data_IF_342472925082
#
_entry.id   IF_342472925082
#
_cell.length_a   1.000
_cell.length_b   1.000
_cell.length_c   1.000
_cell.angle_alpha   90.00
_cell.angle_beta   90.00
_cell.angle_gamma   90.00
#
_symmetry.space_group_name_H-M   'P 1'
#
loop_
_entity.id
_entity.type
_entity.pdbx_description
1 polymer ?
#
# COMPACT_ATOMS: atom_id res chain seq x y z
N UNK A 1 9.95 -12.91 -12.87
CA UNK A 1 9.95 -12.15 -13.58
C UNK A 1 10.68 -10.97 -12.76
N UNK A 2 11.62 -11.24 -11.80
CA UNK A 2 12.37 -10.52 -11.59
C UNK A 2 13.89 -10.03 -12.33
N UNK A 3 14.10 -10.36 -13.20
CA UNK A 3 15.15 -10.34 -14.28
C UNK A 3 14.50 -9.27 -15.35
N UNK A 4 13.12 -9.36 -15.85
CA UNK A 4 12.23 -8.79 -16.58
C UNK A 4 12.30 -6.96 -16.44
N UNK A 5 11.78 -7.08 -14.91
CA UNK A 5 11.85 -5.70 -14.19
C UNK A 5 13.10 -4.82 -14.22
N UNK A 6 14.23 -6.00 -14.01
CA UNK A 6 15.24 -5.58 -13.61
C UNK A 6 16.18 -4.84 -15.07
N UNK A 7 15.95 -5.90 -16.02
CA UNK A 7 16.00 -5.40 -17.19
C UNK A 7 15.91 -4.02 -17.27
N UNK A 8 14.33 -3.76 -17.67
CA UNK A 8 13.75 -2.93 -17.70
C UNK A 8 13.91 -1.71 -17.04
N UNK A 9 13.83 -1.52 -16.12
CA UNK A 9 14.19 0.03 -15.10
C UNK A 9 15.60 0.09 -15.07
N UNK A 10 16.79 -0.56 -15.77
CA UNK A 10 17.94 -0.73 -15.83
C UNK A 10 18.44 0.14 -17.78
N UNK A 11 17.00 -0.07 -18.40
CA UNK A 11 17.22 0.77 -19.56
C UNK A 11 17.03 0.41 -20.80
N UNK A 12 16.65 -1.40 -20.68
CA UNK A 12 17.01 -1.91 -21.45
C UNK A 12 15.31 -1.85 -22.02
N UNK A 13 15.47 -2.44 -23.70
CA UNK A 13 14.09 -2.59 -24.59
C UNK A 13 13.69 -3.93 -23.80
N UNK A 14 12.82 -3.38 -23.27
CA UNK A 14 11.73 -5.08 -22.69
C UNK A 14 10.15 -5.08 -23.50
N UNK A 15 9.78 -6.51 -24.31
CA UNK A 15 8.76 -6.41 -24.88
C UNK A 15 7.37 -6.43 -24.24
N UNK A 16 6.43 -5.26 -24.34
CA UNK A 16 5.67 -4.61 -23.16
C UNK A 16 5.03 -5.78 -22.86
N UNK A 17 4.72 -7.35 -23.65
CA UNK A 17 4.12 -8.43 -23.57
C UNK A 17 4.30 -9.32 -22.63
N UNK A 18 5.83 -9.18 -22.51
CA UNK A 18 6.91 -9.84 -21.28
C UNK A 18 6.74 -9.25 -19.78
N UNK A 19 7.33 -7.55 -20.18
CA UNK A 19 6.81 -6.52 -19.27
C UNK A 19 5.70 -6.49 -18.36
N UNK A 20 4.53 -6.72 -18.68
CA UNK A 20 3.01 -6.43 -18.38
C UNK A 20 2.70 -7.80 -17.39
N UNK A 21 3.44 -9.33 -17.50
CA UNK A 21 3.22 -9.66 -17.05
C UNK A 21 3.75 -10.22 -15.35
N UNK A 22 4.48 -8.75 -14.93
CA UNK A 22 5.75 -8.63 -13.60
C UNK A 22 4.09 -8.42 -12.85
N UNK A 23 3.25 -7.58 -13.49
CA UNK A 23 2.08 -7.40 -12.46
C UNK A 23 0.76 -8.13 -12.82
N UNK A 24 0.07 -8.52 -14.17
CA UNK A 24 -1.02 -9.15 -14.67
C UNK A 24 -0.67 -10.74 -15.20
N UNK A 25 0.28 -11.18 -14.69
CA UNK A 25 0.66 -12.69 -15.07
C UNK A 25 -0.27 -13.45 -13.65
N UNK A 26 -1.92 -13.54 -13.62
CA UNK A 26 -2.66 -13.83 -12.55
C UNK A 26 -3.97 -14.69 -13.26
N UNK A 27 -4.25 -14.96 -12.77
CA UNK A 27 -5.83 -15.65 -13.07
C UNK A 27 -6.73 -14.25 -12.95
N UNK A 28 -7.87 -15.01 -13.82
CA UNK A 28 -8.95 -13.46 -14.14
C UNK A 28 -9.78 -13.13 -12.78
N UNK A 29 -10.09 -14.57 -11.82
CA UNK A 29 -11.13 -14.13 -10.78
C UNK A 29 -10.36 -13.85 -9.64
N UNK A 30 -8.72 -14.01 -9.64
CA UNK A 30 -8.04 -13.48 -8.30
C UNK A 30 -8.09 -11.73 -8.65
N UNK A 31 -8.42 -10.80 -7.71
CA UNK A 31 -8.44 -9.64 -7.46
C UNK A 31 -6.60 -8.90 -7.64
N UNK A 32 -6.38 -8.25 -9.33
CA UNK A 32 -5.21 -7.93 -9.41
C UNK A 32 -5.56 -6.32 -9.08
N UNK A 33 -4.47 -5.63 -8.82
CA UNK A 33 -4.45 -4.20 -8.86
C UNK A 33 -4.21 -3.81 -10.30
N UNK A 34 -4.89 -2.68 -10.56
CA UNK A 34 -4.77 -1.72 -11.31
C UNK A 34 -3.69 -1.95 -12.25
N UNK A 35 -3.46 -1.97 -13.52
CA UNK A 35 -2.47 -2.71 -14.51
C UNK A 35 -1.79 -1.40 -14.81
N UNK A 36 -2.09 -0.35 -15.15
CA UNK A 36 -2.14 1.20 -14.79
C UNK A 36 -0.99 1.72 -13.90
N UNK A 37 -1.48 1.75 -12.79
CA UNK A 37 -0.58 2.54 -11.75
C UNK A 37 0.63 1.22 -11.72
N UNK A 38 0.88 0.07 -12.16
CA UNK A 38 2.23 -0.57 -12.01
C UNK A 38 2.84 -0.13 -13.19
N UNK A 39 2.17 -0.05 -14.24
CA UNK A 39 2.87 0.63 -15.57
C UNK A 39 3.48 1.53 -15.57
N UNK A 40 3.08 2.64 -14.92
CA UNK A 40 3.17 3.95 -14.86
C UNK A 40 4.24 4.14 -13.65
N UNK A 41 4.25 3.56 -12.49
CA UNK A 41 5.15 3.37 -11.55
C UNK A 41 6.48 2.91 -12.00
N UNK A 42 6.54 1.80 -12.79
CA UNK A 42 7.94 1.81 -13.49
C UNK A 42 8.43 1.90 -14.14
N UNK A 43 7.85 3.19 -15.41
CA UNK A 43 7.91 3.70 -16.00
C UNK A 43 8.73 4.88 -15.53
N UNK A 44 8.33 5.41 -14.54
CA UNK A 44 8.77 6.31 -13.77
C UNK A 44 10.18 6.05 -13.34
N UNK A 45 10.27 4.77 -12.51
CA UNK A 45 11.36 4.39 -11.98
C UNK A 45 12.42 4.10 -13.29
N UNK A 46 11.87 3.65 -14.24
CA UNK A 46 12.83 3.48 -15.40
C UNK A 46 13.08 5.11 -15.71
N UNK A 47 12.52 6.09 -16.11
CA UNK A 47 12.83 7.65 -16.10
C UNK A 47 13.84 8.36 -15.42
N UNK A 48 13.67 7.67 -14.07
CA UNK A 48 14.71 7.99 -13.19
C UNK A 48 15.92 7.66 -13.01
N UNK A 49 15.97 6.23 -13.42
CA UNK A 49 17.47 5.42 -13.69
C UNK A 49 17.80 6.22 -14.79
N UNK A 50 17.45 6.22 -15.86
CA UNK A 50 18.02 7.14 -17.02
C UNK A 50 19.05 8.21 -16.95
N UNK A 51 18.60 9.09 -15.60
CA UNK A 51 19.69 10.06 -15.25
C UNK A 51 20.23 9.96 -14.11
N UNK A 52 20.22 8.40 -13.60
CA UNK A 52 21.38 8.36 -12.40
C UNK A 52 22.39 7.56 -13.31
N UNK A 53 23.77 7.66 -12.89
CA UNK A 53 24.69 7.02 -12.57
C UNK A 53 24.75 5.61 -12.21
N UNK A 54 24.71 4.56 -12.57
CA UNK A 54 24.43 3.05 -12.17
C UNK A 54 24.44 2.64 -10.90
N UNK A 55 25.69 3.56 -10.15
CA UNK A 55 26.09 2.84 -8.74
C UNK A 55 24.78 3.75 -8.27
N UNK A 56 23.86 4.24 -8.25
CA UNK A 56 22.55 5.16 -7.99
C UNK A 56 21.57 4.85 -7.99
N UNK A 57 21.49 3.85 -9.04
CA UNK A 57 19.81 3.49 -9.29
C UNK A 57 19.16 2.80 -8.90
N UNK A 58 17.74 3.41 -8.48
CA UNK A 58 16.67 2.40 -8.04
C UNK A 58 16.73 0.73 -8.17
N UNK A 59 16.67 -0.02 -7.31
CA UNK A 59 16.39 -1.30 -8.13
C UNK A 59 15.39 -1.30 -7.29
N UNK A 60 14.18 -2.57 -8.27
CA UNK A 60 13.06 -2.65 -7.62
C UNK A 60 12.91 -3.76 -7.44
N UNK A 61 12.48 -4.22 -6.28
CA UNK A 61 12.25 -5.91 -5.66
C UNK A 61 10.64 -6.21 -5.98
N UNK A 62 10.79 -7.62 -6.77
CA UNK A 62 9.33 -7.71 -6.39
C UNK A 62 9.00 -8.88 -5.16
N UNK A 63 7.92 -7.88 -4.47
CA UNK A 63 7.76 -8.49 -2.88
C UNK A 63 6.64 -9.35 -2.88
N UNK A 64 6.42 -10.16 -4.06
CA UNK A 64 5.23 -11.32 -3.99
C UNK A 64 6.13 -12.72 -4.01
N UNK A 65 5.53 -13.30 -3.02
CA UNK A 65 6.50 -14.45 -3.39
C UNK A 65 6.05 -15.57 -4.76
N UNK A 66 7.41 -15.87 -5.13
CA UNK A 66 7.27 -16.82 -6.62
C UNK A 66 5.67 -17.88 -6.66
N UNK A 67 4.72 -17.67 -7.34
CA UNK A 67 3.29 -18.39 -7.54
C UNK A 67 3.27 -18.75 -9.47
N UNK A 68 3.35 -20.02 -9.36
CA UNK A 68 2.70 -20.42 -10.49
C UNK A 68 1.52 -20.24 -11.25
N UNK A 69 0.96 -19.37 -11.50
CA UNK A 69 -0.53 -19.15 -11.65
C UNK A 69 -1.03 -19.99 -12.69
N UNK A 70 -0.40 -21.15 -13.60
CA UNK A 70 -0.51 -21.97 -14.38
C UNK A 70 -1.16 -22.96 -13.17
N UNK A 71 -1.29 -23.15 -12.15
CA UNK A 71 -1.40 -24.53 -11.46
C UNK A 71 -2.40 -23.96 -10.78
N UNK A 72 -2.76 -22.66 -10.44
CA UNK A 72 -4.23 -21.84 -10.02
C UNK A 72 -5.11 -22.47 -10.45
N UNK A 73 -6.17 -23.60 -10.04
CA UNK A 73 -7.41 -23.49 -10.48
C UNK A 73 -8.86 -23.49 -9.76
N UNK A 74 -8.37 -23.59 -8.12
CA UNK A 74 -9.12 -23.35 -7.19
C UNK A 74 -9.12 -22.24 -6.79
N UNK A 75 -10.09 -22.10 -5.94
CA UNK A 75 -9.50 -20.88 -4.42
C UNK A 75 -8.57 -22.05 -3.83
N UNK A 76 -8.52 -22.73 -3.13
CA UNK A 76 -7.86 -24.02 -2.09
C UNK A 76 -6.27 -23.78 -2.78
N UNK A 77 -6.40 -24.04 -4.03
CA UNK A 77 -4.55 -23.45 -4.35
C UNK A 77 -4.20 -22.24 -3.71
N UNK A 78 -4.79 -21.44 -4.03
CA UNK A 78 -4.56 -19.69 -3.20
C UNK A 78 -3.81 -19.86 -1.74
N UNK A 79 -3.86 -21.25 -1.43
CA UNK A 79 -3.01 -21.55 0.19
C UNK A 79 -1.52 -21.58 -0.31
N UNK A 80 -0.78 -21.51 -1.56
CA UNK A 80 0.49 -21.23 -2.18
C UNK A 80 0.37 -19.82 -1.87
N UNK A 81 -0.20 -19.19 -1.75
CA UNK A 81 0.15 -17.14 -1.29
C UNK A 81 -0.44 -16.86 0.01
N UNK A 82 -0.21 -18.27 0.98
CA UNK A 82 0.06 -18.12 2.31
C UNK A 82 1.07 -17.31 2.94
N UNK A 83 2.27 -16.98 2.38
CA UNK A 83 3.60 -16.97 3.18
C UNK A 83 3.60 -15.24 2.34
N UNK A 84 2.62 -14.74 2.00
CA UNK A 84 2.71 -13.04 1.66
C UNK A 84 3.08 -12.35 2.62
N UNK A 85 3.05 -12.29 3.47
CA UNK A 85 3.80 -11.28 4.40
C UNK A 85 5.50 -11.72 4.94
N UNK A 86 6.05 -13.32 5.28
CA UNK A 86 7.38 -13.91 5.34
C UNK A 86 7.86 -13.71 4.48
N UNK A 87 7.76 -14.11 2.69
CA UNK A 87 8.94 -13.68 2.01
C UNK A 87 8.90 -12.14 1.81
N UNK A 88 8.11 -11.26 1.68
CA UNK A 88 8.83 -9.92 1.54
C UNK A 88 9.73 -9.83 3.14
N UNK A 89 8.68 -10.29 4.19
CA UNK A 89 9.94 -10.10 5.50
C UNK A 89 11.24 -10.58 4.88
N UNK A 90 11.29 -11.53 4.62
CA UNK A 90 12.96 -11.97 4.33
C UNK A 90 13.66 -11.51 3.72
N UNK A 91 12.77 -11.13 2.42
CA UNK A 91 13.55 -10.32 1.53
C UNK A 91 14.29 -8.67 1.87
N UNK A 92 13.00 -8.50 2.38
CA UNK A 92 13.53 -6.72 3.22
C UNK A 92 14.93 -6.70 4.21
N UNK A 93 14.75 -7.76 5.00
CA UNK A 93 15.56 -8.31 6.09
C UNK A 93 17.22 -8.44 5.01
N UNK A 94 17.13 -9.61 4.43
CA UNK A 94 18.28 -10.08 3.58
C UNK A 94 19.15 -8.91 2.80
N UNK A 95 17.98 -8.15 2.09
CA UNK A 95 18.76 -7.35 1.03
C UNK A 95 18.59 -6.07 1.02
N UNK A 96 17.81 -5.25 2.04
CA UNK A 96 17.59 -4.06 2.51
C UNK A 96 18.53 -3.91 4.09
N UNK A 97 17.66 -4.34 4.93
CA UNK A 97 18.17 -3.65 6.21
C UNK A 97 19.42 -4.64 6.54
N UNK A 98 20.00 -5.86 6.33
CA UNK A 98 21.56 -6.89 6.36
C UNK A 98 22.51 -5.65 5.47
N UNK A 99 22.24 -5.07 4.69
CA UNK A 99 22.94 -4.25 3.80
C UNK A 99 23.29 -2.86 4.03
N UNK A 100 22.61 -2.29 5.52
CA UNK A 100 22.31 -0.82 6.04
C UNK A 100 21.49 -0.07 4.89
N UNK A 101 20.41 -0.29 3.98
CA UNK A 101 20.13 0.23 2.73
C UNK A 101 18.65 0.94 3.35
N UNK A 102 17.99 1.89 2.53
CA UNK A 102 16.54 2.56 2.57
C UNK A 102 16.16 1.88 1.63
N UNK A 103 14.28 1.95 1.45
CA UNK A 103 13.88 0.86 0.57
C UNK A 103 12.61 1.61 1.03
N UNK A 104 11.72 2.31 -0.14
CA UNK A 104 10.54 2.53 -0.09
C UNK A 104 9.48 0.76 -0.47
N UNK A 105 8.76 0.52 0.54
CA UNK A 105 7.93 -0.66 0.53
C UNK A 105 6.61 -0.63 0.00
N UNK A 106 6.19 -0.62 -1.07
CA UNK A 106 4.68 -0.42 -1.28
C UNK A 106 3.94 -1.48 -1.26
N UNK A 107 2.84 -1.69 -0.07
CA UNK A 107 1.65 -3.02 0.41
C UNK A 107 0.62 -2.47 0.66
N UNK A 108 -0.72 -3.15 0.30
CA UNK A 108 -1.57 -3.37 0.94
C UNK A 108 -1.86 -2.89 2.41
N UNK A 109 -2.55 -1.98 2.91
CA UNK A 109 -2.83 -1.87 4.77
C UNK A 109 -2.91 -3.06 5.61
N UNK A 110 -3.13 -4.18 5.14
CA UNK A 110 -3.55 -5.46 5.57
C UNK A 110 -2.29 -6.32 6.04
N UNK A 111 -1.36 -5.94 5.33
CA UNK A 111 -0.47 -6.40 5.08
C UNK A 111 0.90 -5.73 6.16
N UNK A 112 0.73 -4.71 6.75
CA UNK A 112 1.13 -3.92 7.33
C UNK A 112 1.08 -3.54 8.68
N UNK A 113 -0.16 -4.36 9.36
CA UNK A 113 -0.59 -4.11 10.34
C UNK A 113 -1.20 -5.80 10.66
N UNK A 114 -1.52 -5.69 12.08
CA UNK A 114 -1.76 -6.77 12.91
C UNK A 114 -0.33 -8.05 13.39
N UNK A 115 -0.34 -9.04 14.05
CA UNK A 115 0.26 -9.93 14.44
C UNK A 115 1.12 -10.75 13.82
N UNK A 116 0.88 -11.14 12.66
CA UNK A 116 1.37 -11.51 11.35
C UNK A 116 2.10 -10.60 10.44
N UNK A 117 1.82 -9.55 10.62
CA UNK A 117 2.00 -8.57 9.59
C UNK A 117 3.21 -8.46 9.00
N UNK A 118 4.22 -8.19 7.66
CA UNK A 118 4.69 -7.86 6.94
C UNK A 118 5.68 -6.96 8.22
N UNK A 119 5.32 -5.60 8.82
CA UNK A 119 5.73 -5.08 9.49
C UNK A 119 6.58 -5.78 11.02
N UNK A 120 5.65 -6.33 11.39
CA UNK A 120 5.79 -7.47 13.24
C UNK A 120 6.79 -8.19 12.18
N UNK A 121 7.08 -9.06 11.21
CA UNK A 121 7.63 -9.84 10.85
C UNK A 121 9.39 -9.32 10.81
N UNK A 122 9.37 -8.60 10.03
CA UNK A 122 10.45 -7.83 9.86
C UNK A 122 10.90 -6.84 11.73
N UNK A 123 10.01 -6.23 12.26
CA UNK A 123 10.87 -5.77 13.92
C UNK A 123 10.90 -6.28 14.19
N UNK A 124 10.90 -7.48 14.54
CA UNK A 124 11.32 -9.17 15.36
C UNK A 124 12.61 -8.83 15.44
N UNK A 125 13.23 -8.51 14.55
CA UNK A 125 14.52 -8.82 14.34
C UNK A 125 15.67 -7.41 14.12
N UNK A 126 14.48 -6.47 13.49
CA UNK A 126 14.93 -4.93 13.12
C UNK A 126 14.05 -3.77 13.94
N UNK A 127 13.81 -3.89 15.49
CA UNK A 127 13.31 -2.52 15.82
C UNK A 127 13.06 -1.65 15.29
N UNK A 128 11.85 -0.62 14.94
CA UNK A 128 11.42 0.95 14.11
C UNK A 128 12.11 0.61 12.88
N UNK A 129 12.11 -0.61 12.23
CA UNK A 129 13.11 -0.23 10.68
C UNK A 129 11.72 0.68 9.88
N UNK A 130 10.60 0.36 10.39
CA UNK A 130 8.97 0.98 9.26
C UNK A 130 9.23 2.38 9.40
N UNK A 131 8.88 3.55 8.93
CA UNK A 131 8.34 4.58 9.02
C UNK A 131 7.07 4.45 8.20
N UNK A 132 5.93 4.01 8.51
CA UNK A 132 4.93 3.83 7.36
C UNK A 132 3.53 5.31 7.41
N UNK A 133 3.60 5.10 6.25
CA UNK A 133 2.88 6.26 5.25
C UNK A 133 1.57 5.88 4.94
N UNK A 134 0.36 6.76 5.38
CA UNK A 134 -0.95 6.17 4.86
C UNK A 134 -1.52 7.21 4.01
N UNK A 135 -2.07 6.80 2.57
CA UNK A 135 -2.66 8.08 1.97
C UNK A 135 -4.11 8.21 1.76
N UNK A 136 -4.51 9.53 2.37
CA UNK A 136 -5.98 9.75 2.21
C UNK A 136 -6.62 10.22 1.09
N UNK A 137 -7.59 8.66 1.18
CA UNK A 137 -8.60 8.21 0.47
C UNK A 137 -10.32 9.24 -0.04
N UNK A 138 -10.62 10.04 1.22
CA UNK A 138 -11.43 10.49 1.79
C UNK A 138 -12.39 9.47 2.97
N UNK A 139 -13.75 10.10 3.15
CA UNK A 139 -14.32 9.95 3.95
C UNK A 139 -15.31 8.85 3.12
N UNK A 140 -15.84 8.11 4.03
CA UNK A 140 -17.68 7.38 3.47
C UNK A 140 -18.56 8.25 3.15
N UNK A 141 -18.39 9.09 4.33
CA UNK A 141 -19.66 10.59 3.97
C UNK A 141 -18.90 11.34 3.24
N UNK A 142 -19.37 12.10 2.39
CA UNK A 142 -19.17 13.76 1.71
C UNK A 142 -19.17 14.35 2.57
N UNK A 143 -19.60 14.53 3.27
CA UNK A 143 -19.27 15.72 4.35
C UNK A 143 -18.63 15.53 5.26
N UNK A 144 -18.27 14.62 5.66
CA UNK A 144 -16.94 14.37 6.51
C UNK A 144 -15.74 14.65 5.47
N UNK A 145 -15.51 14.54 4.40
CA UNK A 145 -15.19 14.68 3.67
C UNK A 145 -14.60 16.20 3.15
N UNK A 146 -15.66 16.96 3.25
CA UNK A 146 -15.50 18.34 2.88
C UNK A 146 -15.42 18.85 4.19
N UNK A 147 -15.75 18.63 5.27
CA UNK A 147 -15.31 19.30 6.53
C UNK A 147 -13.73 18.87 6.60
N UNK A 148 -13.61 18.14 6.59
CA UNK A 148 -11.59 18.16 6.70
C UNK A 148 -11.27 18.41 5.46
N UNK A 149 -11.29 18.76 4.35
CA UNK A 149 -10.33 19.30 3.27
C UNK A 149 -10.93 20.70 3.87
N UNK A 150 -11.54 21.13 4.24
CA UNK A 150 -11.47 22.49 4.39
C UNK A 150 -10.71 22.98 5.51
N UNK A 151 -10.73 22.09 6.44
CA UNK A 151 -9.65 21.93 7.91
C UNK A 151 -8.13 22.37 7.21
N UNK A 152 -7.88 21.72 6.53
CA UNK A 152 -6.94 21.41 5.38
C UNK A 152 -6.36 22.39 4.25
N UNK A 153 -7.50 23.04 4.09
CA UNK A 153 -7.37 23.92 2.84
C UNK A 153 -5.97 24.74 2.51
N UNK A 154 -5.16 25.17 3.51
CA UNK A 154 -4.40 25.94 3.17
C UNK A 154 -2.84 24.40 2.90
N UNK A 155 -3.57 23.48 3.30
CA UNK A 155 -1.88 21.85 2.58
C UNK A 155 -1.48 22.60 0.75
N UNK A 156 -0.37 22.37 0.90
CA UNK A 156 -0.05 21.92 -0.58
C UNK A 156 -0.49 20.89 -0.94
N UNK A 157 -0.81 21.12 -2.50
CA UNK A 157 -1.18 20.05 -2.96
C UNK A 157 -0.90 18.01 -3.06
N UNK A 158 0.24 17.95 -2.30
CA UNK A 158 1.01 17.00 -1.96
C UNK A 158 1.74 17.68 -0.35
N UNK A 159 1.11 16.74 0.34
CA UNK A 159 1.25 17.17 2.52
C UNK A 159 2.01 15.89 2.52
N UNK A 160 2.35 15.39 3.43
CA UNK A 160 2.89 14.60 4.64
C UNK A 160 2.46 15.37 5.96
N UNK A 161 1.33 14.78 7.05
CA UNK A 161 1.29 15.37 7.78
C UNK A 161 2.19 14.34 9.15
N UNK A 162 2.72 14.92 9.59
CA UNK A 162 3.27 13.85 11.31
C UNK A 162 4.06 14.40 12.05
N UNK A 163 3.69 14.18 13.37
CA UNK A 163 3.21 12.73 13.60
C UNK A 163 1.16 12.71 13.73
N UNK A 164 0.80 11.79 13.42
CA UNK A 164 -0.95 12.14 13.47
C UNK A 164 -0.95 11.75 14.62
N UNK A 165 -0.95 10.68 15.46
CA UNK A 165 -1.28 10.24 17.08
C UNK A 165 -1.29 11.34 17.79
N UNK A 166 -1.84 11.64 18.36
CA UNK A 166 -2.22 12.46 19.53
C UNK A 166 -2.09 14.36 18.74
N UNK A 167 -2.16 14.53 17.35
CA UNK A 167 -2.47 16.04 17.27
C UNK A 167 -3.73 16.51 17.38
N UNK A 168 -4.27 17.39 16.88
CA UNK A 168 -5.05 18.07 16.62
C UNK A 168 -6.15 17.43 15.31
N UNK A 169 -5.05 16.93 14.50
CA UNK A 169 -5.68 16.58 13.22
C UNK A 169 -5.99 15.07 13.34
N UNK A 170 -5.73 14.55 14.77
CA UNK A 170 -6.36 13.58 15.00
C UNK A 170 -7.76 13.27 15.03
N UNK A 171 -8.34 14.25 16.27
CA UNK A 171 -9.47 15.02 16.67
C UNK A 171 -10.34 14.59 15.09
N UNK A 172 -10.16 16.05 14.23
CA UNK A 172 -10.48 16.55 13.01
C UNK A 172 -11.01 14.71 12.00
N UNK A 173 -9.72 14.02 11.85
CA UNK A 173 -9.84 12.94 11.42
C UNK A 173 -10.82 11.92 11.73
N UNK A 174 -11.23 11.90 13.24
CA UNK A 174 -11.94 10.71 14.26
C UNK A 174 -13.36 11.24 14.63
N UNK A 175 -14.06 12.55 14.18
CA UNK A 175 -15.43 12.97 14.00
C UNK A 175 -16.27 12.59 14.59
N UNK A 176 -17.38 12.13 15.16
CA UNK A 176 -18.03 11.12 14.97
C UNK A 176 -18.99 11.20 14.16
N UNK A 177 -19.27 9.71 13.51
CA UNK A 177 -19.61 9.27 11.92
C UNK A 177 -19.39 9.09 10.97
N UNK A 178 -17.90 9.72 11.26
CA UNK A 178 -17.09 9.48 10.08
C UNK A 178 -15.92 9.30 10.27
N UNK A 179 -15.97 7.85 8.95
CA UNK A 179 -14.96 6.55 8.50
C UNK A 179 -14.47 6.39 7.24
N UNK A 180 -13.29 6.58 7.47
CA UNK A 180 -12.52 6.45 6.13
C UNK A 180 -12.99 5.76 5.01
N UNK A 181 -12.89 5.57 3.88
CA UNK A 181 -13.51 4.88 2.79
C UNK A 181 -12.21 3.32 3.07
N UNK A 182 -13.22 2.58 2.92
CA UNK A 182 -13.08 0.67 3.13
C UNK A 182 -12.80 0.49 4.66
N UNK A 183 -12.98 1.42 5.69
CA UNK A 183 -13.11 1.11 6.60
C UNK A 183 -14.47 0.24 7.42
N UNK A 184 -15.64 0.26 6.54
CA UNK A 184 -16.65 -0.29 6.79
C UNK A 184 -16.69 -1.33 5.64
N UNK A 185 -15.95 -1.38 4.70
CA UNK A 185 -16.27 -2.98 3.87
C UNK A 185 -15.92 -4.36 4.01
N UNK A 186 -15.94 -4.62 5.58
CA UNK A 186 -16.02 -5.61 6.00
C UNK A 186 -16.88 -6.55 6.27
N UNK A 187 -16.89 -7.99 5.26
CA UNK A 187 -17.42 -8.81 5.46
C UNK A 187 -17.57 -9.60 7.20
N UNK A 188 -18.36 -9.56 8.12
CA UNK A 188 -18.04 -9.58 9.46
C UNK A 188 -18.89 -10.92 9.61
N UNK A 189 -18.30 -12.14 10.35
CA UNK A 189 -18.85 -13.12 10.88
C UNK A 189 -20.21 -12.77 11.48
N UNK A 190 -21.06 -14.06 10.89
CA UNK A 190 -22.83 -13.64 11.13
C UNK A 190 -22.98 -14.09 12.60
N UNK A 191 -21.92 -13.85 13.75
CA UNK A 191 -21.75 -14.44 14.77
C UNK A 191 -21.07 -12.85 15.63
N UNK A 192 -20.82 -12.25 14.92
CA UNK A 192 -19.90 -10.86 15.12
C UNK A 192 -20.97 -10.12 15.74
N UNK A 193 -20.84 -10.01 17.33
CA UNK A 193 -21.31 -8.95 17.78
C UNK A 193 -21.31 -7.08 17.61
N UNK A 194 -22.59 -6.34 17.44
CA UNK A 194 -22.15 -5.25 17.02
C UNK A 194 -20.97 -4.08 18.03
N UNK A 195 -20.59 -4.67 19.49
CA UNK A 195 -19.27 -3.94 20.07
C UNK A 195 -18.22 -4.32 18.89
N UNK A 196 -18.04 -6.13 18.74
CA UNK A 196 -17.20 -6.81 18.14
C UNK A 196 -16.88 -5.60 16.14
N UNK A 197 -18.15 -5.50 15.72
CA UNK A 197 -18.38 -4.84 14.82
C UNK A 197 -17.63 -3.30 14.55
N UNK A 198 -18.06 -2.51 15.22
CA UNK A 198 -17.86 -1.13 15.95
C UNK A 198 -16.04 -1.18 16.08
N UNK A 199 -15.40 -2.06 17.14
CA UNK A 199 -14.44 -2.18 17.39
C UNK A 199 -13.00 -2.32 15.95
N UNK A 200 -13.40 -3.35 15.23
CA UNK A 200 -13.03 -3.12 13.62
C UNK A 200 -12.90 -2.28 12.83
N UNK A 201 -14.25 -1.63 12.97
CA UNK A 201 -14.25 0.01 12.00
C UNK A 201 -13.78 0.80 12.79
N UNK A 202 -13.40 0.85 13.84
CA UNK A 202 -12.29 2.06 14.91
C UNK A 202 -10.92 1.79 14.28
N UNK A 203 -10.49 0.33 14.66
CA UNK A 203 -9.06 0.13 14.68
C UNK A 203 -8.89 0.27 13.10
N UNK A 204 -9.84 0.02 12.14
CA UNK A 204 -9.56 0.20 10.66
C UNK A 204 -9.11 1.48 10.43
N UNK A 205 -10.02 2.60 11.32
CA UNK A 205 -10.40 4.44 10.47
C UNK A 205 -8.63 4.85 11.54
N UNK A 206 -8.44 4.06 12.32
CA UNK A 206 -6.61 4.38 12.54
C UNK A 206 -5.73 3.98 12.14
N UNK A 207 -5.94 2.74 11.32
CA UNK A 207 -4.57 2.38 10.65
C UNK A 207 -5.11 3.40 9.18
N UNK A 208 -6.08 3.86 8.31
CA UNK A 208 -6.34 4.79 7.35
C UNK A 208 -6.20 6.13 7.64
N UNK A 209 -6.39 6.61 8.67
CA UNK A 209 -5.80 7.96 8.90
C UNK A 209 -4.57 8.12 9.53
N UNK A 210 -3.35 7.12 9.60
CA UNK A 210 -2.21 6.62 9.97
C UNK A 210 -2.16 6.91 11.02
N UNK A 211 -2.72 7.01 12.15
CA UNK A 211 -2.80 7.31 14.05
C UNK A 211 -2.25 5.89 14.19
N UNK A 212 -2.27 4.65 13.50
CA UNK A 212 -1.59 3.48 13.59
C UNK A 212 -0.21 3.54 13.22
N UNK A 213 -0.17 4.25 12.22
CA UNK A 213 0.77 4.22 11.22
C UNK A 213 2.28 5.59 12.02
N UNK A 214 3.01 6.33 10.97
CA UNK A 214 3.23 7.47 11.37
C UNK A 214 3.00 8.57 11.12
N UNK A 215 2.24 8.57 9.34
CA UNK A 215 1.90 9.74 9.30
C UNK A 215 0.90 9.76 8.03
N UNK A 216 0.44 10.69 7.58
CA UNK A 216 -0.68 10.60 6.15
C UNK A 216 -0.10 11.49 4.99
N UNK A 217 -0.16 10.61 4.40
CA UNK A 217 -0.02 11.46 2.86
C UNK A 217 -1.64 12.05 2.52
N UNK A 218 -1.22 13.42 2.32
CA UNK A 218 -2.46 13.52 1.19
C UNK A 218 -1.86 14.31 0.07
N UNK A 219 -2.81 13.58 -0.80
CA UNK A 219 -2.22 14.04 -2.21
C UNK A 219 -3.17 15.05 -3.12
N UNK A 220 -3.67 15.88 -2.51
CA UNK A 220 -4.42 17.20 -2.63
C UNK A 220 -5.91 16.79 -3.86
N UNK A 221 -6.58 17.31 -4.53
CA UNK A 221 -7.61 16.93 -5.00
C UNK A 221 -7.68 16.21 -6.11
N UNK A 222 -6.40 15.91 -6.19
CA UNK A 222 -6.53 15.02 -7.84
C UNK A 222 -6.93 13.34 -7.53
N UNK A 223 -7.34 13.42 -6.54
CA UNK A 223 -8.00 12.20 -6.30
C UNK A 223 -9.16 12.38 -6.46
N UNK A 224 -10.03 13.58 -6.39
CA UNK A 224 -11.61 14.00 -6.53
C UNK A 224 -11.80 13.97 -8.19
N UNK A 225 -11.73 14.12 -9.03
CA UNK A 225 -11.64 14.81 -10.09
C UNK A 225 -12.07 13.49 -11.35
N UNK A 226 -12.01 12.03 -10.82
CA UNK A 226 -12.60 11.00 -11.81
C UNK A 226 -14.08 10.76 -11.44
N UNK A 227 -14.79 11.18 -10.71
CA UNK A 227 -15.95 11.18 -9.82
C UNK A 227 -16.88 12.00 -10.55
N UNK A 228 -17.06 12.90 -11.16
CA UNK A 228 -17.85 13.94 -11.36
C UNK A 228 -17.68 13.89 -13.89
N UNK A 229 -17.71 12.97 -14.20
CA UNK A 229 -18.34 13.12 -16.25
C UNK A 229 -18.52 11.86 -16.30
N UNK A 230 -19.89 10.91 -15.95
CA UNK A 230 -20.59 9.93 -16.48
C UNK A 230 -22.10 10.32 -16.79
#
# INVERSE_FOLDING_TARGET
>A
MQETIDRYVAGEDVPYERLRKVWADTVGWVPTVTALGYMNFYAEVRAVNLTLPPTQRIHVWLGDPPVDWSKIKTRADLSQLANRNQYPADLIKATILAKKRKALVIYGSGHLFGNASLKTLVEQSYPDAFFVITPYFGFTDPACSEAFERAIYDWPNIALATPVRNSALQDDMHAPGCHFVGASDFTFDKTATEAQKAKAVADTDDKLSGVAGNALLYLGNLCTSSASTA
#
